data_IF_502865692942
#
_entry.id   IF_502865692942
#
_cell.length_a   1.000
_cell.length_b   1.000
_cell.length_c   1.000
_cell.angle_alpha   90.00
_cell.angle_beta   90.00
_cell.angle_gamma   90.00
#
_symmetry.space_group_name_H-M   'P 1'
#
loop_
_entity.id
_entity.type
_entity.pdbx_description
1 polymer ?
#
# COMPACT_ATOMS: atom_id res chain seq x y z
N UNK A 1 -3.16 -1.05 15.74
CA UNK A 1 -2.62 -2.54 15.51
C UNK A 1 -1.05 -2.42 15.15
N UNK A 2 -0.19 -3.29 15.10
CA UNK A 2 0.78 -3.53 14.70
C UNK A 2 1.35 -4.44 14.13
N UNK A 3 1.88 -4.19 12.41
CA UNK A 3 1.80 -4.67 11.12
C UNK A 3 2.47 -6.36 11.13
N UNK A 4 3.39 -6.54 12.80
CA UNK A 4 3.75 -7.53 13.49
C UNK A 4 2.20 -8.79 13.28
N UNK A 5 1.41 -8.67 13.85
CA UNK A 5 0.35 -8.96 14.05
C UNK A 5 -0.35 -9.49 13.32
N UNK A 6 -0.57 -8.62 11.87
CA UNK A 6 -1.02 -9.08 10.64
C UNK A 6 -0.23 -10.25 10.18
N UNK A 7 0.95 -9.72 9.93
CA UNK A 7 2.22 -11.13 9.71
C UNK A 7 1.70 -12.26 10.23
N UNK A 8 1.76 -12.50 11.68
CA UNK A 8 1.38 -13.54 12.44
C UNK A 8 0.15 -14.15 12.29
N UNK A 9 -1.03 -13.34 11.96
CA UNK A 9 -2.07 -14.21 11.65
C UNK A 9 -2.27 -14.87 10.33
N UNK A 10 -1.61 -14.10 9.32
CA UNK A 10 -1.57 -14.44 7.98
C UNK A 10 -0.92 -15.94 7.85
N UNK A 11 0.41 -15.88 8.60
CA UNK A 11 1.39 -16.83 8.70
C UNK A 11 0.27 -18.18 8.97
N UNK A 12 -0.44 -18.14 10.32
CA UNK A 12 -1.25 -19.12 10.84
C UNK A 12 -2.58 -19.88 9.64
N UNK A 13 -2.74 -18.90 8.60
CA UNK A 13 -4.03 -19.05 8.03
C UNK A 13 -3.93 -19.43 6.44
N UNK A 14 -2.25 -18.96 6.28
CA UNK A 14 -2.35 -19.20 4.72
C UNK A 14 -0.89 -20.13 4.86
N UNK A 15 -0.49 -20.45 5.92
CA UNK A 15 1.21 -20.71 5.43
C UNK A 15 1.99 -19.72 5.65
N UNK A 16 3.67 -19.59 6.58
CA UNK A 16 4.80 -18.91 6.54
C UNK A 16 4.69 -18.27 4.83
N UNK A 17 4.97 -19.31 3.96
CA UNK A 17 5.61 -18.88 2.77
C UNK A 17 4.96 -17.91 1.78
N UNK A 18 3.35 -18.48 1.49
CA UNK A 18 2.01 -17.50 1.10
C UNK A 18 2.03 -16.35 1.85
N UNK A 19 1.68 -16.34 3.00
CA UNK A 19 1.42 -15.06 3.49
C UNK A 19 2.38 -14.04 3.23
N UNK A 20 3.43 -14.55 3.52
CA UNK A 20 5.32 -13.47 3.26
C UNK A 20 4.92 -13.16 1.77
N UNK A 21 4.98 -13.74 1.10
CA UNK A 21 5.07 -13.42 -0.29
C UNK A 21 4.06 -12.87 -0.85
N UNK A 22 2.50 -13.21 -0.75
CA UNK A 22 1.70 -11.87 -0.42
C UNK A 22 1.37 -10.77 -0.08
N UNK A 23 2.03 -9.99 1.10
CA UNK A 23 2.85 -9.05 1.81
C UNK A 23 3.57 -8.82 1.31
N UNK A 24 4.71 -8.95 0.93
CA UNK A 24 5.76 -9.01 -0.14
C UNK A 24 4.92 -7.86 -1.17
N UNK A 25 4.29 -8.82 -2.23
CA UNK A 25 4.07 -8.15 -3.70
C UNK A 25 2.83 -6.87 -3.45
N UNK A 26 2.26 -7.06 -2.24
CA UNK A 26 1.40 -5.92 -1.91
C UNK A 26 2.20 -4.36 -2.09
N UNK A 27 3.48 -5.06 -0.88
CA UNK A 27 4.13 -3.49 -0.75
C UNK A 27 4.77 -3.20 -1.79
N UNK A 28 5.33 -4.06 -2.14
CA UNK A 28 6.05 -3.53 -4.06
C UNK A 28 4.88 -2.89 -4.83
N UNK A 29 3.78 -3.45 -4.86
CA UNK A 29 2.65 -3.24 -6.12
C UNK A 29 2.20 -1.54 -5.07
N UNK A 30 2.19 -1.23 -3.95
CA UNK A 30 2.05 0.02 -3.95
C UNK A 30 3.15 0.93 -4.11
N UNK A 31 4.28 0.48 -3.71
CA UNK A 31 5.78 1.21 -3.71
C UNK A 31 6.23 1.54 -5.15
N UNK A 32 5.49 0.77 -6.14
CA UNK A 32 5.69 1.13 -7.77
C UNK A 32 4.60 1.58 -8.47
N UNK A 33 3.58 1.94 -7.72
CA UNK A 33 2.09 2.77 -7.71
C UNK A 33 3.25 4.61 -7.50
N UNK A 34 3.01 4.35 -6.46
CA UNK A 34 3.74 5.64 -6.12
C UNK A 34 4.57 6.20 -6.73
N UNK A 35 5.74 5.28 -7.40
CA UNK A 35 7.05 6.27 -8.27
C UNK A 35 6.51 6.58 -9.41
N UNK A 36 4.97 5.86 -9.74
CA UNK A 36 4.62 6.01 -10.97
C UNK A 36 5.14 4.70 -12.34
N UNK A 37 5.47 3.93 -11.71
CA UNK A 37 5.94 3.03 -12.42
C UNK A 37 5.16 2.11 -12.77
N UNK A 38 4.09 2.29 -13.92
CA UNK A 38 2.94 1.43 -14.28
C UNK A 38 3.32 0.17 -14.53
N UNK A 39 4.66 -0.19 -15.07
CA UNK A 39 4.81 -1.37 -15.76
C UNK A 39 5.09 -2.37 -14.56
N UNK A 40 6.03 -2.18 -13.41
CA UNK A 40 6.21 -2.66 -12.36
C UNK A 40 5.10 -2.98 -11.59
N UNK A 41 4.45 -1.98 -11.09
CA UNK A 41 2.90 -2.02 -10.33
C UNK A 41 2.09 -2.89 -11.03
N UNK A 42 1.68 -2.92 -12.45
CA UNK A 42 0.69 -3.92 -13.28
C UNK A 42 1.73 -5.18 -12.78
N UNK A 43 2.63 -5.68 -12.99
CA UNK A 43 3.70 -7.19 -12.76
C UNK A 43 3.35 -7.34 -11.42
N UNK A 44 3.76 -6.36 -9.94
CA UNK A 44 3.39 -6.61 -9.05
C UNK A 44 1.72 -6.93 -8.63
N UNK A 45 0.89 -6.11 -9.13
CA UNK A 45 -0.55 -6.50 -9.17
C UNK A 45 -1.11 -7.79 -9.24
N UNK A 46 -0.39 -8.08 -10.56
CA UNK A 46 -1.09 -9.68 -11.07
C UNK A 46 -0.13 -10.43 -10.41
N UNK A 47 1.49 -10.52 -9.88
CA UNK A 47 1.82 -11.37 -8.85
C UNK A 47 0.61 -11.69 -7.10
N UNK A 48 0.31 -10.13 -6.65
CA UNK A 48 -0.44 -10.70 -5.94
C UNK A 48 -1.28 -11.29 -5.68
N UNK A 49 -2.64 -10.91 -7.28
CA UNK A 49 -2.89 -12.04 -7.66
C UNK A 49 -3.20 -13.63 -7.88
N UNK A 50 -1.72 -14.20 -7.94
CA UNK A 50 -1.74 -15.08 -8.29
C UNK A 50 -1.29 -15.95 -6.71
N UNK A 51 -0.70 -14.69 -6.06
CA UNK A 51 -0.10 -15.61 -4.50
C UNK A 51 -1.56 -15.10 -3.69
N UNK A 52 -2.85 -14.43 -3.86
CA UNK A 52 -4.04 -14.53 -2.95
C UNK A 52 -4.56 -15.62 -3.74
N UNK A 53 -4.68 -15.82 -4.79
CA UNK A 53 -5.96 -17.08 -5.45
C UNK A 53 -5.19 -18.23 -4.92
N UNK A 54 -3.65 -18.70 -4.48
CA UNK A 54 -3.31 -19.83 -3.88
C UNK A 54 -3.53 -19.54 -2.19
N UNK A 55 -3.75 -18.32 -1.71
CA UNK A 55 -4.08 -18.31 0.02
C UNK A 55 -5.18 -19.13 -0.09
N UNK A 56 -6.42 -18.47 -0.95
CA UNK A 56 -7.88 -18.96 -0.94
C UNK A 56 -7.71 -20.64 -1.23
N UNK A 57 -7.15 -20.71 -2.33
CA UNK A 57 -7.03 -22.20 -2.44
C UNK A 57 -6.14 -23.37 -1.26
N UNK A 58 -5.09 -22.58 -0.44
CA UNK A 58 -4.67 -23.19 0.90
C UNK A 58 -5.95 -22.84 1.99
N UNK A 59 -6.91 -22.40 2.06
CA UNK A 59 -8.09 -21.95 2.96
C UNK A 59 -9.09 -23.17 2.84
N UNK A 60 -9.56 -23.32 1.19
CA UNK A 60 -10.50 -24.61 0.65
C UNK A 60 -9.56 -25.66 1.26
N UNK A 61 -8.20 -25.76 0.93
CA UNK A 61 -7.93 -27.20 0.89
C UNK A 61 -6.37 -27.06 1.88
N UNK A 62 -6.42 -27.19 3.34
CA UNK A 62 -5.36 -27.17 4.48
C UNK A 62 -4.42 -28.00 4.12
N UNK A 63 -4.82 -29.27 3.28
CA UNK A 63 -3.76 -30.22 2.96
C UNK A 63 -2.83 -29.82 2.07
N UNK A 64 -3.38 -29.10 0.95
CA UNK A 64 -2.98 -28.59 -0.24
C UNK A 64 -1.19 -28.32 0.13
N UNK A 65 0.11 -28.59 -0.54
CA UNK A 65 1.18 -27.90 -0.81
C UNK A 65 1.14 -27.41 -1.99
N UNK A 66 1.66 -26.08 -1.93
CA UNK A 66 1.39 -25.36 -2.97
C UNK A 66 2.53 -24.63 -3.54
N UNK A 67 3.45 -24.85 -4.93
CA UNK A 67 4.79 -24.40 -4.88
C UNK A 67 4.42 -23.12 -5.65
N UNK A 68 5.22 -22.61 -5.10
CA UNK A 68 4.78 -20.45 -5.54
C UNK A 68 5.38 -20.35 -6.96
N UNK A 69 6.08 -21.40 -7.31
CA UNK A 69 6.68 -21.20 -8.88
C UNK A 69 5.77 -21.92 -9.63
N UNK A 70 4.83 -22.69 -9.32
CA UNK A 70 3.63 -22.94 -10.02
C UNK A 70 2.57 -22.95 -9.80
N UNK A 71 1.76 -22.07 -9.92
CA UNK A 71 0.60 -21.31 -9.38
C UNK A 71 -0.17 -21.46 -11.03
N UNK A 72 -0.74 -22.00 -10.74
CA UNK A 72 -2.34 -22.64 -12.31
C UNK A 72 -3.05 -21.60 -11.59
N UNK A 73 -3.64 -19.95 -12.17
CA UNK A 73 -4.21 -19.18 -11.87
C UNK A 73 -5.78 -19.40 -11.91
N UNK A 74 -6.27 -19.98 -13.55
CA UNK A 74 -7.01 -20.17 -14.29
C UNK A 74 -7.47 -21.39 -13.77
N UNK A 75 -6.84 -22.31 -12.77
CA UNK A 75 -7.33 -23.94 -12.60
C UNK A 75 -8.02 -23.39 -11.49
N UNK A 76 -6.96 -22.48 -10.11
CA UNK A 76 -7.05 -22.28 -9.14
C UNK A 76 -8.45 -21.74 -8.85
N UNK A 77 -8.81 -20.61 -9.84
CA UNK A 77 -10.08 -20.15 -10.15
C UNK A 77 -11.03 -20.75 -10.82
N UNK A 78 -11.02 -21.53 -11.36
CA UNK A 78 -12.12 -22.49 -11.59
C UNK A 78 -13.16 -23.30 -10.33
N UNK A 79 -11.70 -23.79 -9.84
CA UNK A 79 -12.05 -24.79 -8.35
C UNK A 79 -12.57 -24.21 -7.60
N UNK A 80 -12.29 -22.73 -7.45
CA UNK A 80 -13.18 -22.33 -6.20
C UNK A 80 -14.38 -21.47 -6.51
N UNK A 81 -14.97 -21.40 -7.86
CA UNK A 81 -15.87 -20.74 -8.24
C UNK A 81 -16.73 -22.31 -7.92
N UNK A 82 -16.35 -23.31 -7.98
CA UNK A 82 -17.02 -24.89 -7.34
C UNK A 82 -17.53 -24.86 -5.97
N UNK A 83 -16.92 -24.46 -4.80
CA UNK A 83 -17.08 -24.10 -3.25
C UNK A 83 -18.18 -23.59 -3.26
N UNK A 84 -19.52 -24.54 -2.39
CA UNK A 84 -19.92 -24.10 -2.16
C UNK A 84 -20.26 -22.57 -1.14
N UNK A 85 -20.95 -22.02 -1.42
CA UNK A 85 -21.14 -20.47 -0.21
C UNK A 85 -22.25 -20.37 0.87
N UNK A 86 -22.29 -21.34 1.38
CA UNK A 86 -23.53 -20.93 2.33
C UNK A 86 -23.94 -19.58 3.10
N UNK A 87 -22.43 -18.51 3.48
CA UNK A 87 -22.25 -17.91 4.03
C UNK A 87 -21.89 -16.12 3.52
N UNK A 88 -21.99 -15.41 3.58
CA UNK A 88 -21.44 -13.97 3.44
C UNK A 88 -19.81 -14.15 2.89
N UNK A 89 -19.57 -14.77 4.06
CA UNK A 89 -17.97 -14.90 4.24
C UNK A 89 -17.23 -15.62 3.05
N UNK A 90 -17.86 -16.70 3.27
CA UNK A 90 -17.65 -18.09 1.75
C UNK A 90 -18.31 -17.30 0.30
N UNK A 91 -19.19 -16.24 0.35
CA UNK A 91 -19.32 -15.74 -1.21
C UNK A 91 -18.15 -14.59 -1.27
N UNK A 92 -17.84 -13.75 -0.28
CA UNK A 92 -16.76 -12.97 -0.19
C UNK A 92 -15.41 -13.68 -0.68
N UNK A 93 -15.19 -14.60 0.24
CA UNK A 93 -14.00 -15.68 -0.27
C UNK A 93 -13.60 -16.40 -1.43
N UNK A 94 -14.85 -16.87 -1.98
CA UNK A 94 -14.48 -18.16 -3.24
C UNK A 94 -15.58 -17.46 -4.29
N UNK A 95 -16.30 -16.43 -4.15
CA UNK A 95 -16.67 -15.69 -5.46
C UNK A 95 -15.91 -14.29 -5.85
N UNK A 96 -16.26 -13.07 -5.10
CA UNK A 96 -16.12 -12.29 -5.37
C UNK A 96 -15.03 -11.52 -5.29
N UNK A 97 -14.00 -11.77 -4.22
CA UNK A 97 -12.42 -12.04 -4.40
C UNK A 97 -11.89 -12.58 -5.33
N UNK A 98 -12.00 -13.52 -5.69
CA UNK A 98 -11.40 -14.30 -6.99
C UNK A 98 -11.88 -13.57 -8.50
N UNK A 99 -12.84 -12.96 -8.36
CA UNK A 99 -13.56 -12.49 -9.73
C UNK A 99 -12.96 -10.88 -10.19
N UNK A 100 -12.23 -10.44 -8.74
CA UNK A 100 -11.84 -9.05 -8.64
C UNK A 100 -10.02 -9.25 -8.98
N UNK A 101 -9.49 -10.33 -8.70
CA UNK A 101 -8.09 -11.06 -9.17
C UNK A 101 -8.27 -11.60 -10.20
N UNK A 102 -9.41 -11.94 -10.70
CA UNK A 102 -9.24 -12.23 -12.43
C UNK A 102 -8.94 -10.66 -13.26
N UNK A 103 -9.97 -9.79 -12.62
CA UNK A 103 -9.83 -9.02 -13.59
C UNK A 103 -8.55 -8.49 -13.16
N UNK A 104 -7.10 -7.75 -12.55
CA UNK A 104 -6.46 -7.74 -12.20
C UNK A 104 -5.30 -8.48 -13.21
N UNK A 105 -5.12 -10.26 -13.00
CA UNK A 105 -4.55 -10.58 -13.95
C UNK A 105 -4.71 -10.31 -15.00
N UNK A 106 -6.03 -10.40 -15.83
CA UNK A 106 -6.18 -10.20 -16.88
C UNK A 106 -5.78 -8.96 -18.01
N UNK A 107 -6.36 -7.44 -17.00
CA UNK A 107 -5.37 -6.60 -17.11
C UNK A 107 -3.95 -6.62 -17.55
N UNK A 108 -3.24 -6.86 -16.83
CA UNK A 108 -1.88 -7.43 -17.18
C UNK A 108 -1.37 -8.19 -18.10
N UNK A 109 -2.08 -9.22 -18.69
CA UNK A 109 -1.75 -10.21 -19.67
C UNK A 109 -2.66 -9.78 -20.47
N UNK A 110 -3.29 -8.81 -21.43
CA UNK A 110 -3.96 -8.22 -22.31
C UNK A 110 -3.26 -6.40 -22.64
N UNK A 111 -2.81 -6.01 -21.45
CA UNK A 111 -2.00 -4.94 -21.80
C UNK A 111 -0.24 -5.29 -22.07
N UNK A 112 0.34 -4.11 -22.62
CA UNK A 112 2.02 -4.73 -23.08
C UNK A 112 2.68 -4.21 -21.97
N UNK A 113 2.28 -5.28 -21.18
CA UNK A 113 3.14 -5.07 -19.69
C UNK A 113 4.26 -5.62 -20.13
N UNK A 114 4.67 -7.15 -20.50
CA UNK A 114 5.81 -7.50 -20.61
C UNK A 114 5.62 -8.63 -21.86
N UNK A 115 5.09 -8.54 -23.08
CA UNK A 115 5.03 -8.46 -24.52
C UNK A 115 4.16 -7.33 -24.93
N UNK A 116 5.10 -7.66 -26.48
CA UNK A 116 4.18 -6.49 -27.54
C UNK A 116 2.67 -7.34 -27.54
N UNK A 117 1.87 -5.82 -27.03
CA UNK A 117 0.39 -6.07 -27.23
C UNK A 117 -0.21 -5.16 -27.74
N UNK A 118 -1.58 -4.65 -28.40
CA UNK A 118 -1.96 -4.17 -29.40
C UNK A 118 -2.59 -2.53 -28.43
N UNK A 119 -2.56 -2.67 -26.90
CA UNK A 119 -2.68 -1.44 -26.30
C UNK A 119 -1.79 -2.03 -24.83
N UNK A 120 -1.46 -0.45 -24.70
CA UNK A 120 -0.35 -0.07 -23.97
C UNK A 120 -0.88 0.06 -22.57
N UNK A 121 -0.31 -0.04 -21.19
CA UNK A 121 -0.90 -0.06 -20.52
C UNK A 121 -0.57 1.29 -19.71
N UNK A 122 -1.43 1.94 -18.73
CA UNK A 122 -1.86 3.23 -18.80
C UNK A 122 -1.98 3.73 -17.33
N UNK A 123 -1.88 5.14 -16.68
CA UNK A 123 -1.94 5.11 -15.20
C UNK A 123 -3.36 4.87 -14.72
N UNK A 124 -4.56 4.33 -15.67
CA UNK A 124 -6.15 4.26 -15.31
C UNK A 124 -6.27 2.80 -15.12
N UNK A 125 -5.25 2.09 -15.52
CA UNK A 125 -5.14 0.57 -15.26
C UNK A 125 -4.21 0.27 -14.05
N UNK A 126 -3.06 1.23 -13.63
CA UNK A 126 -2.42 1.16 -12.66
C UNK A 126 -3.48 1.42 -11.39
N UNK A 127 -4.10 2.53 -11.42
CA UNK A 127 -4.99 3.14 -10.55
C UNK A 127 -6.01 1.71 -10.29
N UNK A 128 -6.71 1.44 -11.36
CA UNK A 128 -7.48 0.42 -11.24
C UNK A 128 -7.07 -0.81 -10.25
N UNK A 129 -5.80 -1.43 -10.68
CA UNK A 129 -5.51 -2.69 -9.94
C UNK A 129 -4.82 -2.45 -8.48
N UNK A 130 -3.77 -1.30 -8.39
CA UNK A 130 -3.93 -0.98 -6.95
C UNK A 130 -5.07 -0.82 -5.91
N UNK A 131 -5.97 -0.13 -6.69
CA UNK A 131 -7.28 0.29 -5.37
C UNK A 131 -7.92 -1.44 -5.15
N UNK A 132 -7.95 -2.18 -6.32
CA UNK A 132 -8.35 -3.10 -6.52
C UNK A 132 -7.79 -4.55 -5.01
N UNK A 133 -6.47 -4.08 -5.20
CA UNK A 133 -5.22 -5.23 -4.50
C UNK A 133 -5.84 -4.16 -3.14
N UNK A 134 -6.35 -3.26 -2.48
CA UNK A 134 -6.37 -2.50 -1.64
C UNK A 134 -7.38 -2.65 -0.86
N UNK A 135 -8.37 -3.20 -1.76
CA UNK A 135 -10.26 -3.70 -1.43
C UNK A 135 -9.66 -5.07 -0.87
N UNK A 136 -8.94 -5.92 -2.13
CA UNK A 136 -8.77 -7.54 -1.35
C UNK A 136 -7.98 -7.65 -0.37
N UNK A 137 -6.88 -7.09 -0.57
CA UNK A 137 -6.26 -7.04 1.48
C UNK A 137 -7.40 -6.43 2.40
N UNK A 138 -7.81 -5.68 2.35
CA UNK A 138 -8.81 -4.98 3.70
C UNK A 138 -10.06 -6.02 3.53
N UNK A 139 -10.54 -7.12 2.56
CA UNK A 139 -11.60 -7.96 2.87
C UNK A 139 -10.47 -8.95 3.33
N UNK A 140 -9.54 -9.50 3.27
CA UNK A 140 -9.00 -10.51 4.23
C UNK A 140 -8.73 -10.30 5.43
N UNK A 141 -8.02 -8.80 5.76
CA UNK A 141 -8.03 -8.66 7.16
C UNK A 141 -9.43 -8.32 7.83
N UNK A 142 -10.48 -8.02 7.68
CA UNK A 142 -11.67 -8.09 7.97
C UNK A 142 -12.02 -9.59 8.51
N UNK A 143 -11.92 -10.47 7.15
CA UNK A 143 -12.37 -11.89 7.73
C UNK A 143 -11.35 -12.47 8.73
N UNK A 144 -9.76 -12.62 8.49
CA UNK A 144 -9.33 -13.74 9.12
C UNK A 144 -8.57 -12.70 10.37
N UNK A 145 -8.35 -11.61 10.70
CA UNK A 145 -8.26 -10.53 12.12
C UNK A 145 -9.33 -10.15 12.89
N UNK A 146 -10.30 -10.42 12.38
CA UNK A 146 -11.82 -9.98 13.80
C UNK A 146 -11.84 -8.86 14.22
N UNK A 147 -11.19 -7.99 13.76
CA UNK A 147 -11.55 -6.37 14.64
C UNK A 147 -12.37 -5.89 14.47
N UNK A 148 -12.50 -4.70 15.67
CA UNK A 148 -13.54 -3.78 15.56
C UNK A 148 -13.90 -3.18 14.39
N UNK A 149 -14.86 -2.26 13.74
CA UNK A 149 -14.80 -1.63 12.14
C UNK A 149 -13.90 -0.53 12.76
N UNK A 150 -13.59 0.61 13.64
CA UNK A 150 -12.51 1.41 14.21
C UNK A 150 -10.75 0.59 13.70
N UNK A 151 -10.66 -0.33 14.38
CA UNK A 151 -9.19 -1.05 14.02
C UNK A 151 -9.27 -1.63 12.76
N UNK A 152 -10.10 -2.00 11.86
CA UNK A 152 -10.46 -2.63 10.74
C UNK A 152 -9.77 -1.49 10.06
N UNK A 153 -10.79 0.01 10.08
CA UNK A 153 -10.35 0.80 9.31
C UNK A 153 -8.59 1.35 9.73
N UNK A 154 -8.17 1.82 10.84
CA UNK A 154 -7.32 1.85 11.22
C UNK A 154 -6.33 1.14 10.81
N UNK A 155 -6.34 -0.29 10.88
CA UNK A 155 -5.32 -1.09 9.97
C UNK A 155 -5.14 -0.61 8.61
N UNK A 156 -6.19 -0.99 8.13
CA UNK A 156 -6.11 -0.83 6.64
C UNK A 156 -5.40 -0.03 6.17
N UNK A 157 -5.95 1.75 6.73
CA UNK A 157 -4.99 3.14 6.75
C UNK A 157 -3.45 3.04 6.70
N UNK A 158 -3.29 2.02 7.83
CA UNK A 158 -1.88 2.23 8.35
C UNK A 158 -1.16 1.02 6.94
N UNK A 159 -1.80 0.18 6.60
CA UNK A 159 -1.48 -0.84 5.36
C UNK A 159 -1.47 -0.07 4.20
N UNK A 160 -2.74 0.66 4.13
CA UNK A 160 -2.30 2.07 2.55
C UNK A 160 -1.96 3.02 2.45
N UNK A 161 -0.74 3.63 3.79
CA UNK A 161 -0.49 4.71 4.05
C UNK A 161 0.77 4.88 2.84
N UNK A 162 1.20 6.07 2.15
CA UNK A 162 2.51 5.97 1.33
C UNK A 162 3.24 6.19 2.19
N UNK A 163 4.12 4.56 2.00
CA UNK A 163 5.38 4.43 2.55
C UNK A 163 6.29 5.20 1.47
N UNK A 164 6.72 6.59 1.99
CA UNK A 164 7.83 7.28 1.18
C UNK A 164 9.12 6.29 1.39
N UNK A 165 9.80 5.85 0.51
CA UNK A 165 10.73 4.83 0.79
C UNK A 165 12.32 5.82 2.12
N UNK A 166 12.26 7.54 1.53
CA UNK A 166 13.25 8.07 2.16
C UNK A 166 12.91 8.45 3.39
N UNK A 167 11.87 7.82 4.07
CA UNK A 167 11.38 8.08 5.42
C UNK A 167 11.23 6.63 6.13
N UNK A 168 11.40 6.80 6.80
CA UNK A 168 11.82 5.16 7.95
C UNK A 168 11.62 5.97 9.12
N UNK A 169 10.28 5.10 10.14
CA UNK A 169 10.04 4.59 10.89
C UNK A 169 10.96 3.28 11.91
N UNK A 170 11.40 3.96 12.96
CA UNK A 170 12.08 2.92 13.34
C UNK A 170 11.20 2.16 14.61
N UNK A 171 11.24 1.18 15.06
CA UNK A 171 10.61 0.09 16.41
C UNK A 171 10.18 0.75 17.74
N UNK A 172 11.32 1.89 17.70
CA UNK A 172 11.26 2.67 19.00
C UNK A 172 10.37 4.11 18.89
N UNK A 173 9.65 4.19 17.56
CA UNK A 173 9.01 5.00 16.81
C UNK A 173 10.26 6.39 16.98
N UNK A 174 11.19 6.38 16.87
CA UNK A 174 12.08 7.39 15.79
C UNK A 174 11.77 7.49 13.89
N UNK A 175 11.52 8.50 14.00
CA UNK A 175 10.90 9.11 12.62
C UNK A 175 12.30 9.37 11.54
N UNK A 176 12.93 9.14 10.82
CA UNK A 176 14.27 9.34 10.15
C UNK A 176 14.05 9.88 8.34
N UNK A 177 14.61 10.90 8.08
CA UNK A 177 14.69 11.14 6.42
C UNK A 177 16.01 10.42 6.13
N UNK A 178 15.89 9.38 5.36
CA UNK A 178 17.50 8.83 4.68
C UNK A 178 18.02 9.61 3.13
N UNK A 179 17.23 10.48 2.77
CA UNK A 179 17.80 11.37 1.87
C UNK A 179 18.43 12.15 2.25
N UNK A 180 19.34 12.22 1.87
CA UNK A 180 20.71 13.46 2.16
C UNK A 180 20.29 14.43 0.81
N UNK A 181 21.03 15.74 1.45
CA UNK A 181 20.58 16.94 0.43
C UNK A 181 19.30 17.50 0.65
N UNK A 182 18.17 17.13 1.40
CA UNK A 182 17.34 18.34 0.99
C UNK A 182 17.33 18.96 1.73
N UNK A 183 16.40 20.32 1.10
CA UNK A 183 16.25 21.28 1.88
C UNK A 183 15.52 21.31 3.24
N UNK A 184 15.67 22.02 4.12
CA UNK A 184 14.53 21.99 5.41
C UNK A 184 13.21 21.96 4.81
N UNK A 185 12.84 23.23 4.00
CA UNK A 185 11.69 23.34 3.54
C UNK A 185 11.18 22.01 2.81
N UNK A 186 12.00 21.44 1.83
CA UNK A 186 11.61 20.20 1.54
C UNK A 186 11.24 18.86 2.06
N UNK A 187 12.39 18.63 3.50
CA UNK A 187 12.41 18.00 4.29
C UNK A 187 11.02 18.05 5.52
N UNK A 188 10.24 18.85 5.50
CA UNK A 188 9.30 19.78 6.29
C UNK A 188 7.86 19.32 5.53
N UNK A 189 8.07 19.80 3.98
CA UNK A 189 7.05 18.79 3.26
C UNK A 189 6.86 17.53 3.22
N UNK A 190 7.88 16.79 2.88
CA UNK A 190 7.77 15.80 3.01
C UNK A 190 7.55 14.76 4.04
N UNK A 191 8.10 15.34 5.43
CA UNK A 191 7.44 14.63 6.19
C UNK A 191 5.60 14.93 6.72
N UNK A 192 5.02 16.25 5.83
CA UNK A 192 4.56 15.80 5.98
C UNK A 192 3.17 15.50 4.99
N UNK A 193 3.95 15.32 3.88
CA UNK A 193 3.33 14.33 2.74
C UNK A 193 3.14 12.69 3.29
N UNK A 194 4.30 12.34 4.25
CA UNK A 194 4.04 10.91 4.62
C UNK A 194 2.97 10.77 6.00
N UNK A 195 3.01 12.07 6.80
CA UNK A 195 1.78 11.39 7.38
C UNK A 195 0.49 12.55 7.42
N UNK A 196 -0.52 11.70 6.16
CA UNK A 196 -1.73 13.05 6.33
C UNK A 196 -2.55 13.35 7.01
N UNK A 197 -1.70 13.24 8.35
CA UNK A 197 -2.39 14.07 9.58
C UNK A 197 -2.08 15.17 9.63
N UNK A 198 -3.12 15.90 11.08
CA UNK A 198 -1.96 17.30 11.23
C UNK A 198 -1.44 16.88 12.75
N UNK A 199 -0.23 17.37 11.88
CA UNK A 199 1.15 17.58 12.81
C UNK A 199 1.37 18.92 13.35
N UNK A 200 1.71 18.90 14.93
CA UNK A 200 1.93 19.96 15.93
C UNK A 200 3.61 20.37 15.64
N UNK A 201 4.10 21.74 15.91
CA UNK A 201 5.53 21.96 15.92
C UNK A 201 6.36 21.63 16.84
N UNK A 202 5.30 20.51 18.29
CA UNK A 202 6.61 19.84 18.45
C UNK A 202 7.21 18.46 17.68
N UNK A 203 5.94 17.68 17.39
CA UNK A 203 6.11 16.51 16.63
C UNK A 203 6.90 17.07 15.38
N UNK A 204 6.94 17.69 14.50
CA UNK A 204 7.95 18.41 13.26
C UNK A 204 9.53 18.48 13.94
N UNK A 205 9.50 19.19 15.37
CA UNK A 205 10.18 19.22 15.79
C UNK A 205 11.38 18.19 16.03
N UNK A 206 10.63 17.20 16.64
CA UNK A 206 11.41 16.18 17.18
C UNK A 206 11.72 15.23 16.26
N UNK A 207 11.03 15.13 14.69
CA UNK A 207 10.90 14.62 13.93
C UNK A 207 12.72 14.83 12.97
N UNK A 208 12.44 16.71 12.98
CA UNK A 208 13.03 17.24 11.99
C UNK A 208 14.39 17.62 12.78
N UNK A 209 14.56 17.92 13.85
CA UNK A 209 16.13 17.94 14.47
C UNK A 209 16.11 19.32 14.35
N UNK A 210 15.45 20.42 14.29
CA UNK A 210 16.28 21.34 12.73
C UNK A 210 17.37 22.07 14.40
N UNK A 211 18.08 22.88 13.70
CA UNK A 211 19.02 23.56 14.28
C UNK A 211 19.09 24.79 15.67
N UNK A 212 17.73 25.51 15.20
CA UNK A 212 17.23 26.09 16.02
C UNK A 212 15.51 25.90 15.93
N UNK A 213 14.69 25.75 17.05
CA UNK A 213 13.17 25.34 16.79
C UNK A 213 12.53 26.47 16.32
N UNK A 214 12.80 27.82 15.91
CA UNK A 214 12.09 28.87 15.08
C UNK A 214 12.40 28.56 13.50
N UNK A 215 13.53 27.68 13.67
CA UNK A 215 12.69 27.02 11.89
C UNK A 215 11.74 26.49 11.49
N UNK A 216 11.42 25.49 12.39
CA UNK A 216 10.13 25.23 12.25
C UNK A 216 8.75 26.19 11.86
N UNK A 217 8.89 27.05 12.64
CA UNK A 217 7.89 28.20 12.48
C UNK A 217 7.55 28.89 11.31
N UNK A 218 9.34 29.65 11.12
CA UNK A 218 9.77 30.28 9.81
C UNK A 218 9.17 29.18 8.11
N UNK A 219 9.82 27.88 8.33
CA UNK A 219 9.58 27.21 7.48
C UNK A 219 7.95 27.23 7.07
N UNK A 220 6.82 26.62 8.21
CA UNK A 220 5.94 26.65 8.26
C UNK A 220 4.75 27.95 7.66
N UNK A 221 5.20 28.73 8.34
CA UNK A 221 4.28 29.85 7.40
C UNK A 221 4.89 30.01 5.81
N UNK A 222 6.30 29.89 5.62
CA UNK A 222 6.84 30.17 4.18
C UNK A 222 5.76 29.12 3.19
N UNK A 223 5.84 27.76 4.26
CA UNK A 223 4.92 27.04 3.16
C UNK A 223 3.24 27.23 3.07
N UNK A 224 2.87 27.76 3.92
CA UNK A 224 1.39 28.05 3.94
C UNK A 224 1.36 29.46 2.75
N UNK A 225 2.29 30.18 3.43
CA UNK A 225 2.00 31.60 1.95
C UNK A 225 2.26 30.89 0.69
N UNK A 226 3.48 30.09 0.07
CA UNK A 226 3.31 29.03 -1.05
C UNK A 226 1.61 28.44 -1.46
N UNK A 227 0.93 28.64 -0.12
CA UNK A 227 0.12 27.47 -0.49
C UNK A 227 0.01 26.27 -0.91
N UNK A 228 0.64 25.43 -0.21
CA UNK A 228 1.60 24.32 0.18
C UNK A 228 0.84 22.82 1.21
N UNK A 229 0.44 23.91 2.14
CA UNK A 229 -0.29 23.60 3.34
C UNK A 229 -1.22 24.41 4.00
N UNK A 230 -1.96 23.49 5.29
CA UNK A 230 -2.75 24.57 5.89
C UNK A 230 -2.23 24.72 7.07
N UNK A 231 -2.63 25.83 7.59
CA UNK A 231 -1.52 25.70 8.92
C UNK A 231 -2.61 26.57 10.46
N UNK A 232 -2.84 26.04 11.04
CA UNK A 232 -3.25 26.68 11.99
C UNK A 232 -2.96 26.27 13.79
N UNK A 233 -3.65 26.67 14.69
CA UNK A 233 -3.50 27.05 15.76
C UNK A 233 -2.98 24.70 16.42
N UNK A 234 -3.69 24.24 15.56
CA UNK A 234 -3.43 22.90 16.35
C UNK A 234 -2.25 21.88 15.55
N UNK A 235 -1.73 22.90 14.40
CA UNK A 235 -0.51 22.56 13.57
C UNK A 235 -0.87 22.53 12.10
N UNK A 236 -0.13 22.19 11.55
CA UNK A 236 0.32 21.88 9.97
C UNK A 236 -0.17 20.40 8.73
N UNK A 237 -1.23 20.93 8.09
CA UNK A 237 -1.40 19.70 7.10
C UNK A 237 -1.36 19.52 5.93
N UNK A 238 -0.59 19.05 5.12
CA UNK A 238 -0.26 19.26 3.63
C UNK A 238 -1.58 19.25 2.60
N UNK A 239 -1.62 20.49 1.74
CA UNK A 239 -3.29 20.68 1.28
C UNK A 239 -2.69 19.65 -0.45
N UNK A 240 -3.46 19.86 -1.30
CA UNK A 240 -3.60 19.34 -2.42
C UNK A 240 -2.23 19.77 -3.48
N UNK A 241 -2.15 20.93 -3.39
CA UNK A 241 -0.92 21.89 -3.70
C UNK A 241 0.30 21.21 -3.53
N UNK A 242 0.78 21.16 -2.51
CA UNK A 242 1.44 20.38 -1.54
C UNK A 242 1.96 19.21 -2.20
N UNK A 243 0.72 17.94 -1.87
CA UNK A 243 1.05 17.01 -2.97
C UNK A 243 1.22 17.20 -4.02
N UNK A 244 1.23 17.80 -5.32
CA UNK A 244 1.20 17.72 -6.37
C UNK A 244 2.99 18.83 -6.14
N UNK A 245 3.33 19.18 -5.61
CA UNK A 245 4.86 19.59 -5.59
C UNK A 245 5.43 18.56 -5.22
N UNK A 246 5.09 17.71 -4.06
CA UNK A 246 5.79 16.39 -4.10
C UNK A 246 5.97 15.28 -5.06
N UNK A 247 4.76 15.62 -6.12
CA UNK A 247 4.43 14.22 -6.58
C UNK A 247 5.35 14.55 -8.32
N UNK A 248 4.79 16.13 -8.34
CA UNK A 248 5.93 16.07 -9.35
C UNK A 248 7.53 16.13 -10.07
N UNK A 249 7.46 15.85 -8.61
CA UNK A 249 9.72 15.53 -8.47
C UNK A 249 9.20 14.48 -7.38
N UNK A 250 9.00 13.35 -8.34
CA UNK A 250 9.18 12.30 -7.40
C UNK A 250 10.75 11.60 -7.52
N UNK A 251 10.79 11.36 -8.57
CA UNK A 251 12.17 11.42 -8.89
C UNK A 251 13.16 11.70 -7.89
N UNK A 252 12.96 13.19 -7.57
CA UNK A 252 14.02 14.02 -6.51
C UNK A 252 13.76 13.30 -5.07
N UNK A 253 12.80 12.96 -5.20
CA UNK A 253 11.84 12.55 -3.26
C UNK A 253 12.08 11.23 -2.95
N UNK A 254 12.08 10.56 -3.56
CA UNK A 254 11.38 8.67 -3.77
C UNK A 254 12.90 7.91 -4.09
N UNK A 255 13.57 8.57 -4.91
CA UNK A 255 14.94 7.84 -5.32
C UNK A 255 16.32 8.07 -4.66
#
# INVERSE_FOLDING_TARGET
>A
MSQKILILKFQKVFGNSLAKELLFEFEKCKSTYWLGDITKGLLHAARFSEICIACLKKVSEPSINIDLNKIKFGKIYVDLQKIPKPSAKEEILYSVIPQVLKAIFTIRNKKRVAHIKMTNADSIDLEFVITSCNWVMSQLIIIYLFLSLEDTISLTNSIMERKILTIEKFEDGEIMILKKGLKFKEALLLVLYQFPKRMTRQELNTILKPRKSSYISTYLNYLYNEKLIHLNKEGAIINKNGIKEIENKKEKYFT
#
